data_IF_308077719974
#
_entry.id   IF_308077719974
#
_cell.length_a   1.000
_cell.length_b   1.000
_cell.length_c   1.000
_cell.angle_alpha   90.00
_cell.angle_beta   90.00
_cell.angle_gamma   90.00
#
_symmetry.space_group_name_H-M   'P 1'
#
loop_
_entity.id
_entity.type
_entity.pdbx_description
1 polymer ?
#
# COMPACT_ATOMS: atom_id res chain seq x y z
N UNK A 1 11.87 -20.71 14.20
CA UNK A 1 10.54 -20.88 14.02
C UNK A 1 10.57 -21.22 12.40
N UNK A 2 9.49 -22.45 12.11
CA UNK A 2 8.91 -22.01 10.66
C UNK A 2 7.62 -21.16 10.65
N UNK A 3 7.71 -20.24 9.83
CA UNK A 3 6.74 -19.47 9.65
C UNK A 3 5.98 -19.83 7.93
N UNK A 4 4.85 -19.95 8.15
CA UNK A 4 4.19 -19.76 6.76
C UNK A 4 3.35 -18.92 6.53
N UNK A 5 3.74 -18.38 5.68
CA UNK A 5 2.78 -16.85 5.30
C UNK A 5 1.86 -17.52 3.75
N UNK A 6 1.08 -17.15 4.01
CA UNK A 6 -0.42 -16.81 2.25
C UNK A 6 -0.12 -15.59 2.10
N UNK A 7 -0.01 -15.34 1.19
CA UNK A 7 -0.69 -14.20 0.32
C UNK A 7 -0.58 -14.08 -1.07
N UNK A 8 -1.33 -13.54 -1.62
CA UNK A 8 -2.06 -13.56 -2.84
C UNK A 8 -1.12 -12.57 -3.60
N UNK A 9 -0.29 -11.77 -3.22
CA UNK A 9 1.11 -10.88 -3.93
C UNK A 9 2.17 -11.29 -3.16
N UNK A 10 3.05 -11.55 -3.74
CA UNK A 10 4.51 -11.57 -4.01
C UNK A 10 5.57 -10.81 -5.41
N UNK A 11 6.55 -10.47 -4.83
CA UNK A 11 7.44 -10.41 -6.36
C UNK A 11 7.46 -11.78 -7.22
N UNK A 12 7.56 -11.34 -8.35
CA UNK A 12 7.42 -9.94 -9.43
C UNK A 12 5.94 -9.76 -9.18
N UNK A 13 5.17 -9.86 -8.56
CA UNK A 13 3.96 -8.69 -8.55
C UNK A 13 3.88 -7.89 -7.34
N UNK A 14 4.50 -7.00 -7.51
CA UNK A 14 4.64 -5.68 -6.77
C UNK A 14 2.68 -5.12 -6.63
N UNK A 15 2.63 -4.77 -5.52
CA UNK A 15 1.39 -4.04 -4.85
C UNK A 15 1.90 -3.79 -3.13
N UNK A 16 1.21 -3.14 -2.21
CA UNK A 16 1.57 -2.55 -1.09
C UNK A 16 1.76 -3.84 -0.51
N UNK A 17 1.16 -4.77 -0.32
CA UNK A 17 1.08 -6.29 0.27
C UNK A 17 1.91 -7.11 0.17
N UNK A 18 2.08 -7.06 -1.41
CA UNK A 18 3.56 -7.91 -1.93
C UNK A 18 4.77 -7.49 -1.55
N UNK A 19 5.08 -6.05 -1.18
CA UNK A 19 5.81 -5.09 -0.72
C UNK A 19 6.37 -5.87 0.47
N UNK A 20 5.26 -5.83 1.50
CA UNK A 20 5.31 -5.72 2.93
C UNK A 20 5.61 -7.43 3.41
N UNK A 21 5.11 -7.95 2.39
CA UNK A 21 5.17 -9.63 2.56
C UNK A 21 6.49 -9.62 2.59
N UNK A 22 7.29 -9.08 1.30
CA UNK A 22 8.70 -9.53 0.77
C UNK A 22 9.33 -9.08 1.80
N UNK A 23 9.71 -7.85 2.25
CA UNK A 23 10.58 -7.22 3.28
C UNK A 23 10.35 -8.07 4.57
N UNK A 24 8.68 -8.26 5.14
CA UNK A 24 8.98 -9.26 6.43
C UNK A 24 9.32 -10.78 6.21
N UNK A 25 9.11 -11.52 5.11
CA UNK A 25 9.58 -12.76 4.87
C UNK A 25 11.17 -13.02 4.91
N UNK A 26 11.87 -11.41 4.02
CA UNK A 26 13.16 -11.58 3.88
C UNK A 26 14.01 -11.60 5.39
N UNK A 27 13.47 -10.59 6.12
CA UNK A 27 13.57 -10.14 7.60
C UNK A 27 13.78 -11.44 8.53
N UNK A 28 12.57 -11.71 8.02
CA UNK A 28 12.99 -13.29 9.17
C UNK A 28 14.28 -14.40 8.68
N UNK A 29 13.89 -14.18 7.17
CA UNK A 29 14.69 -15.23 7.20
C UNK A 29 16.03 -15.02 7.57
N UNK A 30 16.69 -13.55 7.39
CA UNK A 30 17.80 -13.28 7.81
C UNK A 30 18.01 -13.30 9.50
N UNK A 31 17.42 -13.11 10.12
CA UNK A 31 16.94 -13.55 11.38
C UNK A 31 16.99 -15.44 12.16
N UNK A 32 17.36 -16.11 10.98
CA UNK A 32 17.62 -17.67 11.03
C UNK A 32 16.19 -18.13 11.21
N UNK A 33 14.93 -17.56 11.26
CA UNK A 33 13.83 -18.53 10.80
C UNK A 33 13.72 -19.12 9.32
N UNK A 34 12.89 -20.07 9.38
CA UNK A 34 12.54 -20.32 8.37
C UNK A 34 11.18 -20.38 7.48
N UNK A 35 11.01 -19.51 6.43
CA UNK A 35 10.08 -19.02 5.60
C UNK A 35 9.48 -19.71 4.90
N UNK A 36 8.05 -19.90 4.90
CA UNK A 36 7.70 -20.80 3.37
C UNK A 36 6.61 -19.80 3.20
N UNK A 37 6.65 -19.04 1.78
CA UNK A 37 5.58 -18.01 0.87
C UNK A 37 4.75 -18.92 -0.17
N UNK A 38 3.31 -19.16 0.55
CA UNK A 38 2.78 -19.51 -0.45
C UNK A 38 1.87 -18.32 -1.46
N UNK A 39 2.54 -18.37 -2.36
CA UNK A 39 1.58 -17.31 -3.45
C UNK A 39 0.64 -17.63 -4.77
N UNK A 40 0.39 -16.74 -5.50
CA UNK A 40 -0.45 -17.02 -6.55
C UNK A 40 0.79 -17.78 -7.43
N UNK A 41 0.76 -18.32 -8.77
CA UNK A 41 1.58 -19.06 -9.97
C UNK A 41 1.91 -17.45 -10.74
N UNK A 42 2.69 -17.25 -11.02
CA UNK A 42 3.38 -15.91 -12.18
C UNK A 42 3.86 -16.98 -13.70
N UNK A 43 3.38 -15.90 -14.45
CA UNK A 43 4.90 -16.21 -15.69
C UNK A 43 6.26 -16.31 -15.36
N UNK A 44 6.68 -15.55 -14.78
CA UNK A 44 7.89 -15.22 -14.25
C UNK A 44 8.03 -15.91 -12.55
N UNK A 45 8.67 -16.89 -12.77
CA UNK A 45 8.80 -17.88 -11.21
C UNK A 45 9.63 -16.38 -10.71
N UNK A 46 8.95 -17.38 -9.21
CA UNK A 46 9.56 -16.60 -7.62
C UNK A 46 11.04 -16.93 -7.84
N UNK A 47 12.20 -16.49 -7.50
CA UNK A 47 13.29 -16.62 -7.16
C UNK A 47 13.31 -16.12 -5.75
N UNK A 48 14.02 -16.66 -5.15
CA UNK A 48 14.71 -16.23 -3.44
C UNK A 48 15.82 -16.83 -3.52
N UNK A 49 16.94 -15.64 -3.33
CA UNK A 49 18.21 -16.12 -2.51
C UNK A 49 18.36 -16.52 -1.72
N UNK A 50 17.76 -16.46 -0.11
CA UNK A 50 18.41 -16.76 0.65
C UNK A 50 17.80 -17.88 0.98
N UNK A 51 18.20 -18.64 2.05
CA UNK A 51 18.14 -20.51 1.81
C UNK A 51 16.98 -20.85 3.01
N UNK A 52 17.04 -19.87 3.65
CA UNK A 52 15.57 -19.83 4.86
C UNK A 52 14.68 -19.65 4.54
N UNK A 53 14.22 -19.23 3.11
CA UNK A 53 12.92 -18.07 2.02
C UNK A 53 13.08 -19.26 0.78
N UNK A 54 12.06 -19.67 1.04
CA UNK A 54 11.15 -20.73 0.29
C UNK A 54 9.91 -20.22 -0.12
N UNK A 55 9.42 -19.98 -1.59
CA UNK A 55 8.46 -19.37 -2.37
C UNK A 55 8.05 -20.62 -3.03
N UNK A 56 6.42 -21.18 -2.53
CA UNK A 56 5.57 -22.05 -3.39
C UNK A 56 4.42 -21.30 -3.99
N UNK A 57 4.56 -21.62 -5.67
CA UNK A 57 3.25 -21.33 -6.40
C UNK A 57 2.23 -22.20 -6.37
N UNK A 58 1.20 -21.74 -6.01
CA UNK A 58 -0.21 -22.62 -6.41
C UNK A 58 -1.34 -21.63 -7.26
N UNK A 59 -1.83 -23.27 -7.78
CA UNK A 59 -2.84 -22.24 -9.21
C UNK A 59 -4.19 -21.87 -8.91
N UNK A 60 -4.62 -20.82 -9.72
CA UNK A 60 -5.37 -19.75 -9.06
C UNK A 60 -6.42 -19.58 -10.25
N UNK A 61 -7.66 -19.53 -10.02
CA UNK A 61 -8.69 -18.99 -11.31
C UNK A 61 -8.17 -17.34 -11.30
N UNK A 62 -8.19 -17.25 -12.96
CA UNK A 62 -8.06 -15.87 -13.45
C UNK A 62 -9.46 -14.86 -13.34
N UNK A 63 -10.41 -15.41 -12.89
CA UNK A 63 -11.66 -14.31 -12.99
C UNK A 63 -11.39 -13.68 -11.89
N UNK A 64 -11.91 -12.41 -11.91
CA UNK A 64 -12.20 -11.15 -10.85
C UNK A 64 -12.66 -11.47 -10.13
N UNK A 65 -12.32 -11.20 -8.67
CA UNK A 65 -12.63 -11.97 -7.37
C UNK A 65 -12.70 -13.43 -6.87
N UNK A 66 -13.21 -14.32 -8.00
CA UNK A 66 -13.11 -15.18 -8.15
C UNK A 66 -11.68 -16.21 -7.76
N UNK A 67 -10.73 -15.36 -7.70
CA UNK A 67 -9.23 -16.18 -7.64
C UNK A 67 -9.32 -15.68 -6.36
N UNK A 68 -9.41 -14.95 -5.39
CA UNK A 68 -9.44 -15.22 -3.75
C UNK A 68 -9.93 -16.64 -3.28
N UNK A 69 -10.85 -17.15 -3.43
CA UNK A 69 -11.46 -18.65 -3.15
C UNK A 69 -10.62 -19.78 -3.88
N UNK A 70 -10.21 -19.86 -5.14
CA UNK A 70 -9.37 -20.79 -5.89
C UNK A 70 -7.81 -20.44 -5.37
N UNK A 71 -7.47 -19.40 -4.98
CA UNK A 71 -6.14 -19.39 -4.31
C UNK A 71 -6.26 -19.91 -2.81
N UNK A 72 -7.22 -19.86 -2.41
CA UNK A 72 -7.39 -20.18 -0.53
C UNK A 72 -7.19 -21.55 -0.94
N UNK A 73 -8.29 -22.09 -1.68
CA UNK A 73 -8.57 -23.37 -1.66
C UNK A 73 -6.91 -24.23 -1.66
N UNK A 74 -6.07 -23.63 -3.35
CA UNK A 74 -5.11 -24.59 -3.33
C UNK A 74 -3.78 -23.87 -2.26
N UNK A 75 -4.05 -23.01 -1.48
CA UNK A 75 -3.22 -22.32 -0.75
C UNK A 75 -2.91 -23.18 0.83
N UNK A 76 -4.50 -23.88 0.98
CA UNK A 76 -4.42 -24.42 2.43
C UNK A 76 -4.09 -26.14 2.15
N UNK A 77 -4.42 -26.81 0.75
CA UNK A 77 -3.71 -27.58 0.27
C UNK A 77 -2.30 -28.16 0.35
N UNK A 78 -1.25 -26.50 -0.27
CA UNK A 78 -0.14 -26.66 -0.07
C UNK A 78 0.60 -26.52 1.54
N UNK A 79 0.00 -25.93 2.22
CA UNK A 79 -0.15 -26.03 3.49
C UNK A 79 -0.26 -27.25 4.03
N UNK A 80 -1.23 -28.01 3.99
CA UNK A 80 -1.04 -29.46 4.65
C UNK A 80 0.03 -30.12 4.07
N UNK A 81 0.69 -30.26 2.75
CA UNK A 81 1.49 -30.76 2.02
C UNK A 81 2.98 -30.45 2.99
N UNK A 82 3.10 -29.04 3.11
CA UNK A 82 4.20 -28.37 3.93
C UNK A 82 4.17 -29.00 5.27
N UNK A 83 3.04 -28.87 6.50
CA UNK A 83 3.06 -29.65 7.67
C UNK A 83 3.10 -31.13 7.77
N UNK A 84 2.90 -32.00 6.33
CA UNK A 84 3.08 -33.15 6.55
C UNK A 84 4.74 -33.56 6.54
N UNK A 85 5.34 -32.74 6.02
CA UNK A 85 6.94 -32.71 5.72
C UNK A 85 7.48 -32.21 7.36
N UNK A 86 7.05 -31.44 7.81
CA UNK A 86 8.04 -29.95 8.70
C UNK A 86 6.75 -29.76 9.70
N UNK A 87 7.12 -29.61 10.64
CA UNK A 87 6.35 -28.61 11.67
C UNK A 87 6.38 -27.48 11.56
N UNK A 88 5.13 -26.68 11.44
CA UNK A 88 4.64 -25.71 11.35
C UNK A 88 4.54 -24.93 12.70
N UNK A 89 5.48 -23.78 13.21
CA UNK A 89 5.12 -23.23 14.09
C UNK A 89 4.48 -21.99 14.15
N UNK A 90 3.90 -20.67 13.05
CA UNK A 90 2.91 -20.19 12.95
C UNK A 90 2.84 -20.02 11.46
N UNK A 91 1.13 -19.97 11.04
CA UNK A 91 0.58 -19.58 9.82
C UNK A 91 0.12 -18.33 9.65
N UNK A 92 0.54 -17.04 8.82
CA UNK A 92 0.21 -15.98 8.76
C UNK A 92 -0.71 -15.54 7.12
N UNK A 93 -1.38 -15.03 7.36
CA UNK A 93 -2.51 -15.19 6.19
C UNK A 93 -2.60 -13.38 6.37
N UNK A 94 -2.72 -13.36 5.11
CA UNK A 94 -2.45 -11.47 4.54
C UNK A 94 -3.65 -11.58 3.92
N UNK A 95 -4.70 -11.03 4.40
CA UNK A 95 -6.47 -10.29 3.82
C UNK A 95 -5.76 -9.21 3.23
N UNK A 96 -7.11 -8.45 2.18
CA UNK A 96 -8.50 -9.63 2.01
C UNK A 96 -8.75 -10.63 0.72
N UNK A 97 -7.05 -10.86 0.39
CA UNK A 97 -7.11 -11.51 -0.86
C UNK A 97 -6.96 -13.18 -0.53
N UNK A 98 -7.24 -13.66 0.80
CA UNK A 98 -7.17 -15.04 1.24
C UNK A 98 -8.53 -15.00 1.74
N UNK A 99 -9.50 -15.79 0.87
CA UNK A 99 -10.82 -16.13 1.21
C UNK A 99 -11.16 -17.85 1.55
N UNK A 100 -11.06 -17.54 2.94
CA UNK A 100 -11.22 -18.71 3.52
C UNK A 100 -12.33 -18.91 3.92
N UNK A 101 -12.96 -20.79 3.85
CA UNK A 101 -13.98 -21.00 4.74
C UNK A 101 -14.25 -21.13 6.12
N UNK A 102 -14.73 -21.01 7.01
CA UNK A 102 -14.48 -21.45 8.37
C UNK A 102 -13.92 -23.23 8.58
N UNK A 103 -14.76 -23.87 7.73
CA UNK A 103 -13.71 -24.99 7.39
C UNK A 103 -12.05 -25.16 7.15
N UNK A 104 -11.81 -24.38 6.48
CA UNK A 104 -10.52 -24.16 5.94
C UNK A 104 -9.46 -23.34 7.36
N UNK A 105 -10.48 -22.36 8.04
CA UNK A 105 -9.85 -21.73 9.22
C UNK A 105 -9.46 -22.76 10.18
N UNK A 106 -10.81 -22.81 10.74
CA UNK A 106 -10.46 -24.43 11.59
C UNK A 106 -8.98 -25.37 11.40
N UNK A 107 -8.69 -25.83 9.83
CA UNK A 107 -8.08 -26.60 9.50
C UNK A 107 -6.69 -26.03 9.22
N UNK A 108 -6.46 -24.63 9.79
CA UNK A 108 -4.99 -23.84 9.27
C UNK A 108 -4.79 -23.81 11.10
N UNK A 109 -6.12 -24.17 11.94
CA UNK A 109 -6.07 -23.80 13.35
C UNK A 109 -5.43 -25.12 14.09
N UNK A 110 -5.74 -26.10 13.49
CA UNK A 110 -5.03 -27.42 13.59
C UNK A 110 -3.89 -27.83 13.43
N UNK A 111 -3.19 -27.18 12.73
CA UNK A 111 -1.65 -27.23 12.07
C UNK A 111 -1.03 -26.04 13.11
N UNK A 112 -0.67 -24.86 13.37
CA UNK A 112 -0.56 -24.14 13.71
C UNK A 112 -1.09 -22.79 14.18
N UNK A 113 -0.67 -22.05 15.16
CA UNK A 113 -1.38 -21.04 15.64
C UNK A 113 -1.60 -19.76 14.28
N UNK A 114 -2.63 -18.85 14.29
CA UNK A 114 -2.68 -18.50 13.08
C UNK A 114 -2.77 -16.79 13.27
N UNK A 115 -2.05 -15.57 12.58
CA UNK A 115 -2.43 -14.64 12.40
C UNK A 115 -2.51 -14.28 11.37
N UNK A 116 -3.75 -13.25 11.74
CA UNK A 116 -5.02 -12.28 9.84
C UNK A 116 -4.06 -11.16 10.06
N UNK A 117 -3.11 -10.73 9.11
CA UNK A 117 -3.23 -9.25 8.52
C UNK A 117 -4.00 -8.77 7.52
N UNK A 118 -4.36 -7.62 8.25
CA UNK A 118 -5.81 -6.93 7.50
C UNK A 118 -4.98 -5.36 6.33
N UNK A 119 -5.13 -5.99 5.32
CA UNK A 119 -4.31 -4.98 4.74
C UNK A 119 -5.31 -3.80 4.02
N UNK A 120 -6.62 -3.47 4.63
CA UNK A 120 -7.72 -2.70 4.30
C UNK A 120 -9.05 -3.75 4.24
N UNK A 121 -10.20 -3.57 3.34
CA UNK A 121 -11.23 -4.50 3.93
C UNK A 121 -11.59 -4.70 2.27
N UNK A 122 -12.46 -5.49 1.91
CA UNK A 122 -13.50 -5.54 0.63
C UNK A 122 -14.48 -4.55 0.36
N UNK A 123 -15.09 -4.37 1.95
CA UNK A 123 -16.55 -3.42 1.95
C UNK A 123 -15.91 -1.55 1.68
N UNK A 124 -14.59 -1.44 2.51
CA UNK A 124 -13.79 -0.35 2.24
C UNK A 124 -13.52 -0.05 0.78
N UNK A 125 -12.85 -1.06 -0.40
CA UNK A 125 -12.37 -1.01 -1.78
C UNK A 125 -13.66 -1.03 -2.20
N UNK A 126 -15.24 -1.26 -2.04
CA UNK A 126 -16.00 -1.38 -2.73
C UNK A 126 -16.37 0.35 -2.04
N UNK A 127 -16.64 0.99 -1.19
CA UNK A 127 -16.64 2.49 -0.93
C UNK A 127 -16.09 3.23 -1.28
N UNK A 128 -14.50 2.84 -1.49
CA UNK A 128 -14.03 3.71 -2.29
C UNK A 128 -14.04 3.63 -3.71
N UNK A 129 -14.55 2.84 -4.22
CA UNK A 129 -14.98 2.55 -5.78
C UNK A 129 -16.48 3.45 -5.76
N UNK A 130 -17.22 3.94 -4.95
CA UNK A 130 -18.23 4.40 -4.96
C UNK A 130 -18.43 5.96 -5.13
N UNK A 131 -17.13 6.44 -3.80
CA UNK A 131 -16.36 7.23 -3.70
C UNK A 131 -16.09 7.63 -5.73
N UNK A 132 -15.46 6.99 -5.99
CA UNK A 132 -14.72 7.57 -7.10
C UNK A 132 -15.51 7.63 -7.96
N UNK A 133 -16.90 6.95 -8.28
CA UNK A 133 -17.94 7.25 -9.13
C UNK A 133 -18.15 8.69 -8.87
N UNK A 134 -18.73 9.04 -7.49
CA UNK A 134 -19.55 10.06 -7.05
C UNK A 134 -18.82 11.26 -8.07
N UNK A 135 -17.41 10.96 -7.51
CA UNK A 135 -16.22 12.49 -7.98
C UNK A 135 -16.07 12.68 -9.34
N UNK A 136 -16.73 11.62 -10.01
CA UNK A 136 -16.65 11.32 -11.39
C UNK A 136 -15.36 10.82 -12.33
N UNK A 137 -14.68 10.34 -10.60
CA UNK A 137 -13.16 8.97 -11.55
C UNK A 137 -13.82 8.61 -13.01
N UNK A 138 -13.19 7.85 -14.45
CA UNK A 138 -13.98 7.61 -15.11
C UNK A 138 -13.82 6.36 -15.11
N UNK A 139 -14.84 4.88 -15.61
CA UNK A 139 -14.89 3.73 -15.95
C UNK A 139 -14.51 2.63 -14.74
N UNK A 140 -15.39 3.22 -13.78
CA UNK A 140 -15.21 2.09 -12.91
C UNK A 140 -16.42 1.05 -13.49
N UNK A 141 -17.66 1.17 -14.06
CA UNK A 141 -18.27 0.48 -15.16
C UNK A 141 -17.37 -0.43 -15.88
N UNK A 142 -16.74 0.49 -16.22
CA UNK A 142 -15.84 -0.35 -17.80
C UNK A 142 -14.61 -1.15 -17.36
N UNK A 143 -14.47 -1.09 -16.12
CA UNK A 143 -13.29 -1.99 -15.52
C UNK A 143 -13.66 -3.41 -14.80
N UNK A 144 -13.76 -4.42 -15.29
CA UNK A 144 -14.15 -5.72 -14.65
C UNK A 144 -13.43 -5.88 -13.69
N UNK A 145 -12.68 -5.43 -13.02
CA UNK A 145 -12.12 -5.53 -11.39
C UNK A 145 -12.98 -4.56 -10.57
N UNK A 146 -12.95 -3.63 -10.67
CA UNK A 146 -13.90 -2.89 -10.12
C UNK A 146 -15.20 -3.07 -10.44
N UNK A 147 -16.00 -3.28 -11.13
CA UNK A 147 -17.56 -3.70 -11.65
C UNK A 147 -17.40 -5.12 -10.39
N UNK A 148 -16.72 -5.83 -10.48
CA UNK A 148 -16.59 -7.33 -9.38
C UNK A 148 -16.91 -6.83 -8.10
N UNK A 149 -15.33 -6.05 -7.67
CA UNK A 149 -15.78 -5.43 -6.33
C UNK A 149 -16.94 -5.11 -6.05
N UNK A 150 -17.54 -3.85 -6.77
CA UNK A 150 -18.71 -3.18 -6.65
C UNK A 150 -19.76 -4.68 -6.61
N UNK A 151 -20.13 -5.66 -7.12
CA UNK A 151 -20.88 -6.22 -7.07
C UNK A 151 -21.05 -7.62 -6.06
N UNK A 152 -19.84 -7.82 -5.80
CA UNK A 152 -19.36 -9.30 -4.53
C UNK A 152 -18.72 -9.16 -3.67
N UNK A 153 -18.29 -7.42 -2.97
CA UNK A 153 -18.00 -7.59 -1.97
C UNK A 153 -18.45 -7.79 -1.08
N UNK A 154 -19.28 -7.58 -0.48
CA UNK A 154 -20.64 -8.35 0.67
C UNK A 154 -20.22 -9.58 0.48
N UNK A 155 -20.36 -10.44 -0.48
CA UNK A 155 -19.85 -11.58 -0.63
C UNK A 155 -18.61 -12.46 -0.14
N UNK A 156 -17.40 -11.77 -0.58
CA UNK A 156 -16.62 -11.82 -0.05
C UNK A 156 -15.92 -11.08 1.23
N UNK A 157 -16.22 -10.26 1.69
CA UNK A 157 -16.67 -9.64 2.84
C UNK A 157 -16.57 -10.89 4.39
N UNK A 158 -17.77 -11.67 4.33
CA UNK A 158 -17.68 -12.67 4.88
C UNK A 158 -17.14 -13.72 5.16
N UNK A 159 -15.80 -14.05 4.12
CA UNK A 159 -14.96 -15.27 4.33
C UNK A 159 -13.89 -14.06 4.84
N UNK A 160 -13.45 -13.66 4.45
CA UNK A 160 -12.76 -11.78 5.24
C UNK A 160 -13.06 -12.11 6.95
N UNK A 161 -14.30 -11.60 6.82
CA UNK A 161 -14.71 -12.02 8.45
C UNK A 161 -14.74 -12.94 9.23
N UNK A 162 -14.51 -13.93 8.74
CA UNK A 162 -14.10 -15.39 9.10
C UNK A 162 -12.85 -15.47 9.31
N UNK A 163 -12.45 -15.25 8.44
CA UNK A 163 -10.30 -15.14 8.59
C UNK A 163 -10.12 -14.47 9.42
N UNK A 164 -10.49 -13.50 10.08
CA UNK A 164 -10.27 -12.10 11.06
C UNK A 164 -10.74 -12.52 12.17
N UNK A 165 -12.24 -13.51 12.33
CA UNK A 165 -12.52 -13.80 13.31
C UNK A 165 -11.84 -15.08 14.08
N UNK A 166 -11.39 -16.09 13.25
CA UNK A 166 -11.17 -17.30 13.36
C UNK A 166 -9.65 -17.49 13.94
N UNK A 167 -9.00 -16.27 13.47
CA UNK A 167 -7.88 -16.08 13.71
C UNK A 167 -7.17 -16.01 15.20
N UNK A 168 -5.61 -16.87 15.34
CA UNK A 168 -5.44 -16.50 16.94
C UNK A 168 -5.13 -15.21 17.51
N UNK A 169 -5.06 -14.34 16.55
CA UNK A 169 -4.33 -12.90 16.66
C UNK A 169 -5.15 -11.87 14.92
N UNK A 170 -5.91 -11.31 15.24
CA UNK A 170 -5.54 -10.55 13.95
C UNK A 170 -4.48 -9.17 14.24
N UNK A 171 -4.31 -8.58 12.96
CA UNK A 171 -3.08 -7.77 13.34
C UNK A 171 -3.86 -6.43 11.73
N UNK A 172 -4.56 -5.68 12.37
CA UNK A 172 -4.66 -4.34 11.47
C UNK A 172 -3.65 -3.20 11.54
N UNK A 173 -3.33 -3.49 9.64
CA UNK A 173 -2.21 -2.60 9.51
C UNK A 173 -2.50 -0.69 10.09
N UNK A 174 -3.52 -0.14 10.76
CA UNK A 174 -3.93 1.02 10.92
C UNK A 174 -5.09 0.95 11.52
N UNK A 175 -5.25 1.97 12.81
CA UNK A 175 -6.68 2.07 13.63
C UNK A 175 -7.93 2.19 12.89
N UNK A 176 -7.65 2.74 11.71
CA UNK A 176 -8.78 3.08 11.39
C UNK A 176 -9.29 1.51 10.89
N UNK A 177 -8.35 1.02 9.92
CA UNK A 177 -8.81 -0.74 9.74
C UNK A 177 -9.45 -1.28 10.99
N UNK A 178 -8.69 -1.45 12.05
CA UNK A 178 -9.02 -1.76 13.14
C UNK A 178 -10.73 -1.74 13.30
N UNK A 179 -10.79 -0.35 13.71
CA UNK A 179 -12.33 0.43 13.65
C UNK A 179 -13.54 -0.22 12.58
N UNK A 180 -13.08 -0.06 11.47
CA UNK A 180 -13.72 -0.74 10.37
C UNK A 180 -14.38 -1.84 10.47
N UNK A 181 -13.61 -3.23 10.81
CA UNK A 181 -13.49 -4.25 11.22
C UNK A 181 -14.64 -4.64 12.60
N UNK A 182 -14.22 -3.89 13.47
CA UNK A 182 -15.34 -3.43 14.62
C UNK A 182 -16.57 -2.98 14.43
N UNK A 183 -16.88 -2.10 13.18
CA UNK A 183 -18.15 -1.50 13.23
C UNK A 183 -18.86 -1.94 12.24
N UNK A 184 -18.34 -2.23 11.12
CA UNK A 184 -18.92 -2.73 9.40
C UNK A 184 -19.08 -4.59 9.10
N UNK A 185 -18.01 -5.68 10.01
CA UNK A 185 -17.98 -6.86 10.21
C UNK A 185 -18.10 -7.14 11.39
N UNK A 186 -18.91 -6.14 12.48
CA UNK A 186 -19.20 -6.73 13.36
C UNK A 186 -18.72 -7.75 14.03
N UNK A 187 -17.27 -7.15 14.66
CA UNK A 187 -16.41 -8.19 15.48
C UNK A 187 -17.00 -8.38 16.54
N UNK A 188 -16.50 -9.40 17.41
CA UNK A 188 -16.79 -9.64 18.47
C UNK A 188 -16.07 -9.03 19.49
N UNK A 189 -17.13 -8.49 20.60
CA UNK A 189 -16.09 -7.77 21.93
C UNK A 189 -14.82 -8.49 21.97
N UNK A 190 -14.72 -9.87 22.10
CA UNK A 190 -13.38 -10.92 22.58
C UNK A 190 -12.67 -10.64 21.40
N UNK A 191 -13.15 -10.15 20.54
CA UNK A 191 -11.82 -10.48 19.21
C UNK A 191 -10.57 -9.79 19.09
N UNK A 192 -9.23 -10.74 19.33
CA UNK A 192 -8.25 -9.80 19.61
C UNK A 192 -7.42 -9.32 18.21
N UNK A 193 -7.47 -8.23 17.63
CA UNK A 193 -6.76 -7.57 17.03
C UNK A 193 -5.63 -6.42 17.43
N UNK A 194 -4.64 -6.27 17.19
CA UNK A 194 -3.30 -5.69 17.71
C UNK A 194 -3.63 -4.68 15.95
N UNK A 195 -2.57 -3.44 16.11
CA UNK A 195 -2.48 -2.69 15.35
C UNK A 195 -1.04 -2.23 15.37
N UNK A 196 0.00 -3.17 14.26
CA UNK A 196 1.22 -3.10 13.60
C UNK A 196 1.20 -2.27 12.44
N UNK A 197 1.49 -0.93 12.62
CA UNK A 197 1.68 -0.02 11.31
C UNK A 197 2.62 -0.56 9.95
N UNK A 198 2.46 -1.08 8.94
CA UNK A 198 3.71 -1.15 8.40
C UNK A 198 5.13 0.22 7.81
N UNK A 199 5.83 -0.18 8.18
CA UNK A 199 6.91 0.61 7.92
C UNK A 199 7.21 0.61 6.15
N UNK A 200 8.26 1.34 5.83
CA UNK A 200 9.12 1.80 5.00
C UNK A 200 10.51 1.76 4.69
N UNK A 201 11.22 1.15 4.01
CA UNK A 201 12.62 1.28 4.40
C UNK A 201 13.05 2.64 4.11
N UNK A 202 13.73 3.00 5.03
CA UNK A 202 13.97 4.57 5.60
C UNK A 202 15.42 4.99 5.53
N UNK A 203 16.04 3.67 4.31
CA UNK A 203 17.68 4.10 3.90
C UNK A 203 17.03 4.32 2.54
N UNK A 204 16.58 3.33 1.85
CA UNK A 204 16.53 3.29 -0.05
C UNK A 204 15.54 4.69 0.36
N UNK A 205 14.32 5.19 0.72
CA UNK A 205 13.67 6.30 0.95
C UNK A 205 14.21 7.14 1.81
N UNK A 206 15.70 7.86 1.48
CA UNK A 206 16.21 8.80 2.64
C UNK A 206 16.49 10.42 1.45
N UNK A 207 16.30 11.69 2.41
CA UNK A 207 17.26 12.17 1.60
C UNK A 207 18.56 12.44 0.88
N UNK A 208 18.88 12.82 -0.05
CA UNK A 208 20.16 13.33 -0.35
C UNK A 208 20.86 14.26 0.25
N UNK A 209 21.75 14.16 1.01
CA UNK A 209 22.38 15.24 2.28
C UNK A 209 23.56 16.14 1.53
N UNK A 210 24.20 15.79 0.63
CA UNK A 210 24.63 16.42 -0.06
C UNK A 210 23.74 17.00 -0.74
N UNK A 211 24.48 18.71 -0.88
CA UNK A 211 23.59 19.82 -2.36
C UNK A 211 24.33 19.60 -3.18
N UNK A 212 24.96 18.94 -3.57
CA UNK A 212 25.78 19.00 -4.84
C UNK A 212 25.00 17.52 -5.45
N UNK A 213 25.02 16.90 -5.12
CA UNK A 213 24.24 15.31 -5.56
C UNK A 213 22.96 15.44 -5.22
N UNK A 214 22.40 16.15 -4.27
CA UNK A 214 20.87 16.64 -4.56
C UNK A 214 20.62 17.70 -5.87
N UNK A 215 21.56 18.51 -6.11
CA UNK A 215 21.27 19.38 -7.41
C UNK A 215 21.02 18.58 -8.88
N UNK A 216 22.57 17.45 -8.74
CA UNK A 216 22.11 16.73 -10.08
C UNK A 216 21.30 16.02 -10.01
N UNK A 217 20.35 15.38 -8.66
CA UNK A 217 19.41 14.82 -9.05
C UNK A 217 18.14 15.20 -9.74
N UNK A 218 18.33 16.33 -9.10
CA UNK A 218 17.49 17.28 -9.04
C UNK A 218 17.19 17.60 -11.21
N UNK A 219 18.53 18.04 -11.11
CA UNK A 219 18.42 18.11 -12.58
C UNK A 219 18.30 17.21 -13.69
N UNK A 220 18.62 16.00 -13.53
CA UNK A 220 18.72 14.63 -13.90
C UNK A 220 17.24 14.67 -13.83
N UNK A 221 16.40 14.33 -13.21
CA UNK A 221 15.21 14.07 -13.26
C UNK A 221 14.03 15.10 -13.92
N UNK A 222 14.58 16.44 -13.38
CA UNK A 222 14.00 17.82 -14.65
C UNK A 222 14.27 16.99 -16.08
N UNK A 223 15.38 17.31 -16.60
CA UNK A 223 15.85 17.26 -17.87
C UNK A 223 15.43 15.98 -18.57
N UNK A 224 15.18 14.45 -17.69
CA UNK A 224 14.62 13.26 -18.03
C UNK A 224 13.13 13.21 -18.52
N UNK A 225 12.55 14.93 -17.57
CA UNK A 225 10.82 14.51 -17.98
C UNK A 225 10.64 15.98 -18.96
N UNK A 226 11.81 16.44 -19.47
CA UNK A 226 12.04 17.99 -19.96
C UNK A 226 11.28 18.62 -19.04
N UNK A 227 11.34 18.96 -18.31
CA UNK A 227 10.72 19.96 -17.41
C UNK A 227 11.67 21.09 -17.02
N UNK A 228 11.48 22.38 -16.85
CA UNK A 228 12.38 23.51 -16.57
C UNK A 228 13.04 22.97 -15.45
N UNK A 229 14.85 23.39 -14.99
CA UNK A 229 15.42 23.22 -13.95
C UNK A 229 14.79 23.78 -12.74
N UNK A 230 14.06 24.90 -12.59
CA UNK A 230 13.45 25.93 -11.57
C UNK A 230 12.28 25.87 -11.27
N UNK A 231 11.19 24.82 -12.02
CA UNK A 231 10.13 24.40 -11.98
C UNK A 231 9.72 23.48 -10.65
N UNK A 232 8.80 23.99 -9.95
CA UNK A 232 8.24 23.29 -8.62
C UNK A 232 7.67 22.12 -9.00
N UNK A 233 8.01 20.70 -8.85
CA UNK A 233 7.30 18.86 -9.21
C UNK A 233 6.58 18.91 -8.33
N UNK A 234 5.23 18.49 -8.03
CA UNK A 234 4.81 17.75 -7.77
C UNK A 234 4.30 16.19 -8.30
N UNK A 235 4.61 15.76 -7.18
CA UNK A 235 5.10 13.89 -7.46
C UNK A 235 3.00 13.59 -6.72
N UNK A 236 3.10 12.71 -7.72
CA UNK A 236 1.79 11.75 -7.29
C UNK A 236 2.33 10.10 -8.04
N UNK A 237 2.33 8.91 -6.90
CA UNK A 237 2.64 8.00 -7.07
C UNK A 237 1.67 6.66 -6.80
N UNK A 238 1.57 5.88 -7.77
CA UNK A 238 0.69 4.47 -7.78
C UNK A 238 -0.43 3.87 -8.62
N UNK A 239 -1.11 3.20 -8.34
CA UNK A 239 -1.80 2.98 -9.82
C UNK A 239 -2.72 3.49 -10.25
N UNK A 240 -2.90 4.07 -11.53
CA UNK A 240 -3.65 4.18 -12.21
C UNK A 240 -5.17 4.00 -12.15
N UNK A 241 -5.94 3.83 -10.76
CA UNK A 241 -7.09 3.41 -10.94
C UNK A 241 -7.97 4.30 -10.29
N UNK A 242 -9.64 4.02 -10.70
CA UNK A 242 -10.53 4.80 -10.28
C UNK A 242 -9.97 5.22 -8.67
N UNK A 243 -10.15 4.65 -7.71
CA UNK A 243 -10.09 4.79 -6.49
C UNK A 243 -8.60 5.63 -5.95
N UNK A 244 -8.13 5.61 -6.96
CA UNK A 244 -6.50 6.76 -6.64
C UNK A 244 -6.69 8.12 -6.89
N UNK A 245 -7.93 8.47 -7.07
CA UNK A 245 -8.10 10.18 -7.12
C UNK A 245 -7.41 10.95 -8.13
N UNK A 246 -6.95 10.22 -9.04
CA UNK A 246 -5.73 11.11 -10.35
C UNK A 246 -6.94 12.47 -11.35
N UNK A 247 -8.11 11.94 -11.48
CA UNK A 247 -8.73 12.96 -11.87
C UNK A 247 -9.06 14.44 -10.91
N UNK A 248 -9.46 14.19 -9.48
CA UNK A 248 -9.51 15.16 -8.81
C UNK A 248 -8.13 15.58 -8.92
N UNK A 249 -6.99 15.32 -8.73
CA UNK A 249 -5.35 15.52 -8.96
C UNK A 249 -5.27 16.35 -10.09
N UNK A 250 -5.63 16.18 -11.47
CA UNK A 250 -5.90 16.84 -12.90
C UNK A 250 -6.87 17.56 -12.66
N UNK A 251 -8.10 17.83 -11.87
CA UNK A 251 -8.60 18.78 -11.74
C UNK A 251 -7.94 20.34 -11.21
N UNK A 252 -7.61 20.07 -9.67
CA UNK A 252 -6.82 20.65 -8.97
C UNK A 252 -5.41 21.64 -9.62
N UNK A 253 -4.80 20.59 -10.36
CA UNK A 253 -3.76 20.83 -11.20
C UNK A 253 -4.18 21.89 -12.14
N UNK A 254 -5.37 22.02 -12.60
CA UNK A 254 -5.23 22.87 -13.51
C UNK A 254 -5.64 24.46 -12.73
N UNK A 255 -6.10 24.54 -11.77
CA UNK A 255 -6.20 26.14 -10.81
C UNK A 255 -4.82 25.86 -10.64
N UNK A 256 -3.85 24.83 -10.26
CA UNK A 256 -2.39 25.34 -9.74
C UNK A 256 -1.83 25.76 -10.95
N UNK A 257 -1.39 25.23 -11.69
CA UNK A 257 -1.09 25.96 -13.12
C UNK A 257 -1.42 27.51 -13.25
N UNK A 258 -2.54 28.02 -13.00
CA UNK A 258 -2.97 29.21 -13.08
C UNK A 258 -2.16 30.33 -12.05
N UNK A 259 -1.89 29.80 -10.88
CA UNK A 259 -1.81 30.48 -9.90
C UNK A 259 -0.43 30.54 -9.54
N UNK A 260 0.20 29.33 -10.18
CA UNK A 260 2.02 28.95 -10.41
C UNK A 260 2.50 28.32 -11.52
N UNK A 261 2.61 29.05 -13.11
CA UNK A 261 2.42 28.43 -14.16
C UNK A 261 3.72 27.74 -14.55
N UNK A 262 4.74 28.38 -13.51
CA UNK A 262 5.54 27.17 -13.72
C UNK A 262 5.83 25.65 -12.92
N UNK A 263 4.96 25.48 -12.00
CA UNK A 263 4.36 24.16 -11.83
C UNK A 263 4.48 23.10 -12.63
N UNK A 264 4.87 21.56 -12.40
CA UNK A 264 5.06 20.42 -13.05
C UNK A 264 4.50 19.22 -12.33
N UNK A 265 4.15 18.48 -13.08
CA UNK A 265 3.22 17.44 -12.47
C UNK A 265 3.83 16.03 -12.97
N UNK A 266 4.33 14.82 -12.07
CA UNK A 266 5.11 13.78 -12.04
C UNK A 266 3.98 13.10 -11.93
N UNK A 267 3.37 12.38 -12.90
CA UNK A 267 2.49 10.39 -11.89
C UNK A 267 2.89 9.23 -12.75
N UNK A 268 3.88 8.58 -11.19
CA UNK A 268 4.30 7.54 -11.45
C UNK A 268 3.14 5.92 -11.25
N UNK A 269 3.11 5.31 -12.42
CA UNK A 269 2.03 4.48 -11.87
C UNK A 269 1.67 3.73 -13.33
N UNK A 270 1.51 2.38 -13.10
CA UNK A 270 0.73 1.39 -13.88
C UNK A 270 -0.57 1.53 -13.96
N UNK A 271 -1.58 1.26 -14.97
CA UNK A 271 -2.98 0.95 -15.17
C UNK A 271 -3.89 1.74 -16.39
N UNK A 272 -4.91 1.64 -16.18
CA UNK A 272 -5.83 1.91 -17.84
C UNK A 272 -5.98 3.03 -17.83
N UNK A 273 -5.91 3.94 -16.76
CA UNK A 273 -6.48 5.76 -17.04
C UNK A 273 -5.56 6.22 -17.45
N UNK A 274 -4.24 6.03 -17.62
CA UNK A 274 -3.15 6.96 -18.56
C UNK A 274 -3.28 7.88 -19.71
N UNK A 275 -3.72 7.22 -20.45
CA UNK A 275 -4.61 7.88 -22.20
C UNK A 275 -5.61 8.58 -21.79
N UNK A 276 -6.63 8.70 -20.51
CA UNK A 276 -7.58 9.15 -20.27
C UNK A 276 -7.04 10.71 -19.38
N UNK A 277 -6.14 10.37 -18.77
CA UNK A 277 -5.29 11.83 -17.72
C UNK A 277 -4.86 12.06 -18.47
N UNK A 278 -4.05 11.86 -19.94
CA UNK A 278 -3.46 12.58 -20.79
C UNK A 278 -4.36 13.45 -21.53
N UNK A 279 -5.30 13.01 -21.94
CA UNK A 279 -6.50 13.44 -22.74
C UNK A 279 -7.31 15.00 -22.30
N UNK A 280 -7.65 14.20 -20.87
CA UNK A 280 -7.79 15.46 -19.97
C UNK A 280 -7.32 16.66 -19.92
N UNK A 281 -5.20 16.38 -19.31
CA UNK A 281 -4.68 17.71 -20.13
C UNK A 281 -4.36 17.86 -21.12
N UNK A 282 -4.54 17.46 -22.34
CA UNK A 282 -4.89 17.95 -23.18
C UNK A 282 -5.84 18.94 -23.79
N UNK A 283 -6.89 18.22 -23.57
CA UNK A 283 -8.33 19.35 -23.57
C UNK A 283 -8.55 20.49 -23.00
N UNK A 284 -7.80 20.31 -21.23
CA UNK A 284 -7.55 21.48 -20.73
C UNK A 284 -6.70 22.93 -20.93
N UNK A 285 -5.27 22.17 -22.01
CA UNK A 285 -4.51 23.39 -22.12
C UNK A 285 -2.94 22.91 -21.70
N UNK A 286 -3.09 21.94 -20.36
CA UNK A 286 -1.73 22.07 -19.58
C UNK A 286 -1.07 20.24 -19.97
N UNK A 287 -1.29 19.89 -21.18
CA UNK A 287 -0.28 18.54 -21.08
C UNK A 287 1.15 18.71 -21.08
N UNK A 288 2.03 20.19 -21.38
CA UNK A 288 3.16 20.28 -21.60
C UNK A 288 3.90 20.48 -19.79
N UNK A 289 2.94 20.62 -19.21
CA UNK A 289 2.93 21.03 -17.46
C UNK A 289 2.63 19.27 -16.28
N UNK A 290 2.08 18.43 -16.82
CA UNK A 290 2.73 16.87 -16.96
C UNK A 290 3.19 16.20 -17.79
N UNK A 291 3.87 14.83 -17.11
CA UNK A 291 4.11 13.75 -17.41
C UNK A 291 3.42 12.44 -16.57
N UNK A 292 3.52 11.47 -17.52
CA UNK A 292 2.89 9.94 -16.52
C UNK A 292 4.06 8.85 -17.27
N UNK A 293 4.78 8.66 -15.75
CA UNK A 293 5.43 7.48 -16.62
C UNK A 293 5.07 5.98 -16.00
N UNK A 294 5.31 5.28 -16.64
CA UNK A 294 4.36 3.67 -16.12
C UNK A 294 4.48 3.06 -14.53
N UNK A 295 6.09 2.79 -14.68
CA UNK A 295 6.78 2.56 -13.87
C UNK A 295 8.23 2.71 -13.52
N UNK A 296 8.44 2.91 -12.51
CA UNK A 296 10.74 2.88 -12.31
C UNK A 296 10.89 2.12 -11.40
N UNK A 297 11.98 1.77 -11.29
CA UNK A 297 12.26 0.73 -10.05
C UNK A 297 12.36 1.08 -9.11
N UNK A 298 13.03 0.49 -7.38
CA UNK A 298 12.85 1.44 -6.20
C UNK A 298 14.03 2.39 -6.13
N UNK A 299 15.28 2.00 -7.23
CA UNK A 299 16.29 3.39 -6.54
C UNK A 299 15.78 4.37 -7.40
N UNK A 300 15.61 4.03 -8.89
CA UNK A 300 14.90 5.07 -9.83
C UNK A 300 13.62 6.01 -9.25
N UNK A 301 12.90 5.61 -8.38
CA UNK A 301 11.52 5.88 -7.57
C UNK A 301 12.13 6.80 -6.60
N UNK A 302 13.59 6.40 -5.53
CA UNK A 302 13.43 7.05 -4.76
C UNK A 302 14.26 8.24 -4.68
N UNK A 303 15.35 8.30 -6.17
CA UNK A 303 15.57 9.63 -6.84
C UNK A 303 14.93 10.36 -7.12
N UNK A 304 13.70 9.80 -7.57
CA UNK A 304 12.06 11.04 -7.93
C UNK A 304 11.37 11.53 -6.89
N UNK A 305 11.47 10.80 -5.66
CA UNK A 305 10.92 11.10 -4.28
C UNK A 305 12.12 12.71 -3.86
N UNK A 306 13.33 12.38 -4.27
CA UNK A 306 14.31 12.93 -3.72
C UNK A 306 14.55 14.44 -4.26
N UNK A 307 13.72 14.51 -5.49
CA UNK A 307 13.92 15.51 -6.72
C UNK A 307 12.86 16.22 -6.70
N UNK A 308 11.36 15.86 -6.14
CA UNK A 308 10.52 16.50 -6.16
C UNK A 308 10.20 17.54 -4.77
N UNK A 309 9.36 18.43 -5.05
CA UNK A 309 9.43 19.57 -3.84
C UNK A 309 7.35 19.13 -3.15
N UNK A 310 7.11 18.66 -3.80
CA UNK A 310 5.56 18.19 -2.82
C UNK A 310 5.13 16.97 -3.52
N UNK A 311 4.49 16.03 -2.36
CA UNK A 311 3.69 14.77 -3.20
C UNK A 311 2.57 14.61 -2.93
N UNK A 312 1.43 14.55 -3.73
CA UNK A 312 -0.21 14.38 -3.69
C UNK A 312 -0.40 13.16 -3.58
N UNK A 313 -1.41 12.50 -2.71
CA UNK A 313 -2.08 11.34 -2.14
C UNK A 313 -3.79 11.36 -2.51
N UNK A 314 -4.43 11.58 -3.51
CA UNK A 314 -5.75 12.16 -3.51
C UNK A 314 -6.22 10.70 -3.85
N UNK A 315 -6.01 9.66 -2.57
CA UNK A 315 -6.77 8.58 -2.64
C UNK A 315 -8.18 8.20 -2.39
N UNK A 316 -9.53 7.55 -2.05
CA UNK A 316 -10.81 7.22 -1.51
C UNK A 316 -10.81 6.62 -0.65
N UNK A 317 -9.65 5.44 -0.82
CA UNK A 317 -9.66 4.65 0.33
C UNK A 317 -8.62 4.03 0.17
N UNK A 318 -7.87 3.84 1.61
CA UNK A 318 -6.66 2.91 1.89
C UNK A 318 -6.43 1.97 3.12
N UNK A 319 -6.28 0.88 3.32
CA UNK A 319 -5.88 0.36 4.20
C UNK A 319 -4.85 1.33 5.46
N UNK A 320 -3.64 1.39 4.82
CA UNK A 320 -2.84 2.28 5.40
C UNK A 320 -2.03 3.13 4.99
N UNK A 321 -1.12 2.71 3.73
CA UNK A 321 -0.96 3.95 2.76
C UNK A 321 0.73 4.00 2.54
N UNK A 322 1.42 3.27 2.03
CA UNK A 322 2.79 3.06 2.33
C UNK A 322 3.47 4.63 1.56
N UNK A 323 2.61 4.90 0.02
CA UNK A 323 3.27 6.32 -0.38
C UNK A 323 3.62 7.58 0.35
N UNK A 324 2.42 7.76 1.76
CA UNK A 324 3.20 9.42 1.79
C UNK A 324 3.94 8.82 3.33
N UNK A 325 4.44 7.55 3.47
CA UNK A 325 5.48 7.28 4.04
C UNK A 325 6.90 7.10 3.53
N UNK A 326 6.54 6.74 2.21
CA UNK A 326 8.12 6.97 1.44
C UNK A 326 8.07 8.51 1.02
N UNK A 327 7.62 8.88 0.61
CA UNK A 327 7.49 10.51 -0.18
C UNK A 327 8.04 11.49 1.62
N UNK A 328 7.33 11.06 2.81
CA UNK A 328 7.68 11.98 4.37
C UNK A 328 9.54 10.76 4.62
N UNK A 329 9.29 9.50 4.47
CA UNK A 329 10.85 9.28 4.25
C UNK A 329 11.79 9.91 3.85
N UNK A 330 11.91 10.24 2.32
CA UNK A 330 12.79 11.11 1.57
C UNK A 330 12.62 12.50 2.06
N UNK A 331 12.23 12.48 2.96
CA UNK A 331 11.89 14.11 2.92
C UNK A 331 11.16 15.24 2.42
N UNK A 332 10.07 14.57 1.93
CA UNK A 332 9.06 15.53 1.37
C UNK A 332 7.66 15.49 1.68
N UNK A 333 7.17 16.69 2.17
CA UNK A 333 5.53 16.64 2.68
C UNK A 333 4.63 16.41 1.85
N UNK A 334 3.38 15.83 2.19
CA UNK A 334 2.67 15.07 1.95
C UNK A 334 1.13 16.15 1.45
N UNK A 335 0.85 16.16 0.72
CA UNK A 335 -0.80 16.26 1.03
C UNK A 335 -1.79 15.35 0.16
N UNK A 336 -2.22 14.63 1.18
CA UNK A 336 -3.27 13.64 0.88
C UNK A 336 -4.86 13.77 1.48
N UNK A 337 -5.83 13.33 1.28
CA UNK A 337 -6.81 12.94 1.13
C UNK A 337 -7.21 12.73 3.00
N UNK A 338 -8.35 13.38 3.63
CA UNK A 338 -8.52 13.33 4.81
C UNK A 338 -9.62 12.08 4.56
N UNK A 339 -9.05 10.93 4.80
CA UNK A 339 -9.85 9.81 4.84
C UNK A 339 -8.71 8.70 5.54
N UNK A 340 -10.25 7.29 6.32
CA UNK A 340 -9.62 6.38 6.60
C UNK A 340 -8.26 6.37 7.94
N UNK A 341 -7.00 5.84 7.23
CA UNK A 341 -6.08 5.74 8.11
C UNK A 341 -5.38 6.85 7.91
N UNK A 342 -5.18 7.55 6.72
CA UNK A 342 -4.43 9.17 5.81
C UNK A 342 -4.07 9.53 7.70
N UNK A 343 -4.85 10.75 8.02
CA UNK A 343 -4.97 11.41 9.32
C UNK A 343 -3.94 10.98 10.49
N UNK A 344 -4.13 9.63 10.42
CA UNK A 344 -2.66 8.83 11.78
C UNK A 344 -1.49 8.96 11.34
N UNK A 345 -0.78 9.66 10.11
CA UNK A 345 0.40 9.48 9.46
C UNK A 345 0.44 11.10 9.79
N UNK A 346 -0.51 11.35 8.51
CA UNK A 346 -0.38 12.70 8.17
C UNK A 346 -1.49 14.04 8.60
N UNK A 347 -0.51 15.32 8.52
CA UNK A 347 -1.23 16.72 9.83
C UNK A 347 -0.47 17.44 9.54
N UNK A 348 -0.63 18.97 9.69
CA UNK A 348 -0.35 20.20 9.32
C UNK A 348 1.15 20.24 9.64
N UNK A 349 1.72 19.38 10.62
CA UNK A 349 3.13 19.44 10.49
C UNK A 349 4.12 19.13 9.60
N UNK A 350 3.80 17.81 8.63
CA UNK A 350 4.13 16.70 7.89
C UNK A 350 4.01 17.58 6.50
N UNK A 351 2.53 18.05 6.32
CA UNK A 351 2.34 18.17 5.44
C UNK A 351 0.60 18.73 4.98
N UNK A 352 -0.61 18.65 4.55
CA UNK A 352 -1.97 19.12 4.97
C UNK A 352 -2.97 17.88 4.32
N UNK A 353 -3.84 17.86 4.98
CA UNK A 353 -5.44 17.25 4.43
C UNK A 353 -6.38 17.85 3.58
N UNK A 354 -6.60 17.62 2.90
CA UNK A 354 -7.91 17.99 2.20
C UNK A 354 -9.42 16.87 2.09
N UNK A 355 -10.39 17.56 1.63
CA UNK A 355 -11.26 17.02 1.53
C UNK A 355 -11.43 15.99 0.12
N UNK A 356 -12.20 14.76 0.96
CA UNK A 356 -12.24 14.08 -0.29
C UNK A 356 -13.04 14.25 -1.47
N UNK A 357 -12.18 14.33 -2.53
CA UNK A 357 -12.93 14.90 -4.21
C UNK A 357 -13.01 16.26 -4.32
N UNK A 358 -13.02 16.99 -3.55
CA UNK A 358 -12.70 18.50 -3.28
C UNK A 358 -11.77 18.75 -3.80
N UNK A 359 -11.97 19.28 -5.46
CA UNK A 359 -10.29 19.69 -6.53
C UNK A 359 -10.25 20.93 -5.88
N UNK A 360 -10.82 21.79 -5.40
CA UNK A 360 -10.58 23.13 -5.17
C UNK A 360 -9.71 23.30 -3.82
N UNK A 361 -10.31 22.48 -2.89
CA UNK A 361 -9.48 22.54 -1.68
C UNK A 361 -8.00 21.73 -2.19
N UNK A 362 -8.15 20.44 -3.06
CA UNK A 362 -6.70 20.27 -3.08
C UNK A 362 -5.69 21.10 -3.67
N UNK A 363 -6.40 22.33 -5.01
CA UNK A 363 -5.77 23.11 -5.43
C UNK A 363 -5.20 24.19 -4.11
N UNK A 364 -6.05 24.75 -3.76
CA UNK A 364 -5.30 25.49 -2.43
C UNK A 364 -4.17 25.02 -1.84
N UNK A 365 -4.30 24.25 -1.46
CA UNK A 365 -3.08 23.16 -0.44
C UNK A 365 -1.83 23.04 -1.30
N UNK A 366 -1.83 22.77 -2.17
CA UNK A 366 -1.16 22.20 -3.21
C UNK A 366 0.05 24.30 -3.78
N UNK A 367 -0.95 24.83 -3.44
CA UNK A 367 -0.55 26.65 -4.11
C UNK A 367 0.06 27.15 -3.06
N UNK A 368 -0.65 27.12 -1.56
CA UNK A 368 -0.20 27.51 -0.27
C UNK A 368 1.25 26.72 0.21
N UNK A 369 1.16 25.45 -0.14
CA UNK A 369 2.28 24.61 0.36
C UNK A 369 3.60 25.24 -0.67
N UNK A 370 3.20 25.02 -1.99
CA UNK A 370 4.36 26.08 -3.09
C UNK A 370 4.91 26.76 -2.93
N UNK A 371 4.28 27.56 -2.16
CA UNK A 371 4.69 28.95 -2.06
C UNK A 371 5.65 29.53 -1.19
N UNK A 372 5.70 28.87 -0.15
CA UNK A 372 6.57 28.78 1.01
C UNK A 372 7.50 27.35 0.90
N UNK A 373 9.05 28.06 0.69
CA UNK A 373 10.00 26.77 0.35
C UNK A 373 10.77 26.54 1.80
N UNK A 374 10.54 27.70 2.40
CA UNK A 374 11.07 27.21 3.84
C UNK A 374 10.48 26.56 5.02
N UNK A 375 8.88 26.37 4.78
CA UNK A 375 8.12 25.74 5.07
C UNK A 375 7.79 24.15 4.78
N UNK A 376 7.73 24.50 3.27
CA UNK A 376 8.12 22.99 2.86
C UNK A 376 9.24 21.96 3.62
N UNK A 377 10.68 22.59 3.00
CA UNK A 377 11.44 21.68 3.95
C UNK A 377 11.77 21.72 5.33
N UNK A 378 11.40 22.28 6.40
CA UNK A 378 10.84 22.02 7.84
C UNK A 378 9.31 21.47 7.61
N UNK A 379 8.73 21.10 6.88
CA UNK A 379 7.72 19.97 6.98
C UNK A 379 7.79 18.52 6.35
N UNK A 380 8.98 18.85 5.54
CA UNK A 380 9.91 17.64 5.25
C UNK A 380 10.88 16.84 6.41
N UNK A 381 11.33 17.87 6.92
CA UNK A 381 12.19 17.48 7.77
C UNK A 381 11.34 16.28 9.43
N UNK A 382 10.36 17.50 9.66
CA UNK A 382 9.59 16.68 10.60
C UNK A 382 9.33 15.73 9.94
N UNK A 383 8.47 15.19 8.90
CA UNK A 383 7.86 13.83 8.39
C UNK A 383 8.84 13.04 8.14
N UNK A 384 10.09 13.16 7.98
CA UNK A 384 11.06 12.20 7.88
C UNK A 384 11.72 11.59 9.14
N UNK A 385 11.32 12.69 10.43
CA UNK A 385 11.56 12.30 11.66
C UNK A 385 10.55 11.00 12.32
N UNK A 386 8.89 11.36 11.76
CA UNK A 386 7.73 10.85 11.70
C UNK A 386 8.07 9.07 11.74
N UNK A 387 8.23 9.52 10.57
CA UNK A 387 8.54 7.83 9.79
C UNK A 387 9.54 6.99 10.29
N UNK A 388 11.17 7.67 10.39
CA UNK A 388 12.13 7.31 11.62
C UNK A 388 11.32 6.27 12.97
N UNK A 389 11.12 7.24 13.54
CA UNK A 389 10.20 6.90 14.75
C UNK A 389 9.49 5.65 14.82
N UNK A 390 8.52 5.95 14.27
CA UNK A 390 7.11 5.48 14.21
C UNK A 390 6.54 4.37 12.87
N UNK A 391 7.51 4.57 11.99
CA UNK A 391 7.12 3.71 10.39
C UNK A 391 8.22 3.16 9.82
N UNK A 392 9.43 2.70 10.66
CA UNK A 392 10.51 2.08 9.89
C UNK A 392 9.81 0.65 9.70
N UNK A 393 10.62 0.18 8.64
CA UNK A 393 10.39 -1.27 8.14
C UNK A 393 11.03 -2.24 9.37
N UNK A 394 12.02 -2.29 9.70
CA UNK A 394 12.93 -2.78 10.53
C UNK A 394 11.80 -2.93 11.59
N UNK A 395 11.56 -1.87 12.42
CA UNK A 395 10.24 -1.77 13.57
C UNK A 395 9.35 -2.42 13.54
N UNK A 396 8.81 -2.40 12.09
CA UNK A 396 7.48 -2.78 11.89
C UNK A 396 7.76 -4.87 12.15
N UNK A 397 8.66 -4.95 11.36
CA UNK A 397 9.40 -6.49 11.24
C UNK A 397 9.26 -7.07 12.66
N UNK A 398 10.05 -6.25 13.39
CA UNK A 398 10.56 -6.89 15.09
C UNK A 398 9.11 -6.86 15.81
N UNK A 399 8.05 -5.77 15.59
CA UNK A 399 6.56 -6.14 16.78
C UNK A 399 6.41 -7.48 15.66
N UNK A 400 6.21 -7.85 14.43
CA UNK A 400 5.48 -8.89 14.42
C UNK A 400 6.32 -10.34 14.62
N UNK A 401 7.52 -9.95 14.61
CA UNK A 401 8.62 -11.00 15.38
C UNK A 401 7.84 -11.55 16.91
N UNK A 402 8.21 -10.02 17.63
CA UNK A 402 7.25 -10.33 19.10
C UNK A 402 6.10 -10.71 19.01
N UNK A 403 5.24 -10.78 18.26
CA UNK A 403 4.24 -11.11 17.68
C UNK A 403 3.99 -12.70 18.07
N UNK A 404 5.14 -12.96 16.69
CA UNK A 404 5.03 -14.34 16.29
C UNK A 404 6.04 -15.67 17.92
N UNK A 405 6.63 -14.66 18.30
CA UNK A 405 7.05 -15.72 19.78
C UNK A 405 6.39 -15.76 20.89
N UNK A 406 5.46 -15.16 21.25
CA UNK A 406 4.26 -15.00 22.09
C UNK A 406 3.35 -15.88 21.52
N UNK A 407 2.62 -15.70 20.41
CA UNK A 407 1.51 -17.10 19.62
C UNK A 407 2.57 -18.33 19.73
N UNK A 408 3.59 -18.54 19.50
CA UNK A 408 4.07 -20.09 19.54
C UNK A 408 4.05 -20.74 20.56
N UNK A 409 5.06 -19.58 21.74
CA UNK A 409 4.51 -20.03 23.24
C UNK A 409 3.24 -20.39 23.85
N UNK A 410 2.47 -19.87 23.61
CA UNK A 410 1.55 -20.15 24.03
C UNK A 410 0.39 -21.41 23.32
N UNK A 411 0.19 -21.27 22.06
CA UNK A 411 0.27 -22.99 21.60
C UNK A 411 1.08 -23.92 22.12
N UNK A 412 2.41 -23.78 21.78
CA UNK A 412 3.12 -25.16 22.56
C UNK A 412 2.66 -25.59 24.03
N UNK A 413 1.82 -24.80 25.22
CA UNK A 413 2.14 -24.70 26.42
C UNK A 413 0.27 -25.42 26.67
N UNK A 414 -0.67 -25.26 25.37
CA UNK A 414 -2.01 -25.77 25.25
C UNK A 414 -1.99 -27.37 24.17
N UNK A 415 -0.92 -27.91 23.90
CA UNK A 415 -0.89 -28.36 23.10
C UNK A 415 -0.17 -29.94 24.32
#
# INVERSE_FOLDING_TARGET
MHIVMVSAEYPPRWGGMGSTVHHLSTHLAEKGHRVSVITRSNRKKHTSNHPNLHVFEVKWAKLPMHFTRSFAHYSVNKLESIAANHRIDLIHLHLPMVSLTRKQMMKCNSIAPTLASLHGSWLGERDGLIAARRFGEAAVLRNPNDLSILLSAKYYSKFEKVSAQLASVSVANSNATRIEFVERYHMPEDWRCETIYWGVDTELFSPVEDPVSRRNIRDKIRHRYGFPQESPLVLAVGRLAARKGYKTLLKSFKHVIQEVPAAKLLIIGRGGMKKKLYRYAKKNGFQSSIKIESSLDFDELSEVYSSCDLTVFPSYYEGQGLIPLEAMSSGIPVIATDCGPIPEMVDDTVGSLFQMGDNEDLARSIIDELKDRQRLSEKGRIGRKRVIQNFSLIESCEKFLGLYDSLSTTFNDQS
#
